data_IF_752689423902
#
_entry.id   IF_752689423902
#
_cell.length_a   1.000
_cell.length_b   1.000
_cell.length_c   1.000
_cell.angle_alpha   90.00
_cell.angle_beta   90.00
_cell.angle_gamma   90.00
#
_symmetry.space_group_name_H-M   'P 1'
#
loop_
_entity.id
_entity.type
_entity.pdbx_description
1 polymer ?
#
# COMPACT_ATOMS: atom_id res chain seq x y z
N UNK A 1 35.15 44.29 32.76
CA UNK A 1 34.54 43.13 33.07
C UNK A 1 33.22 43.03 32.60
N UNK A 2 32.96 44.60 32.90
CA UNK A 2 30.95 43.79 32.27
C UNK A 2 30.74 43.81 30.72
N UNK A 3 31.65 44.55 30.00
CA UNK A 3 31.04 44.88 28.62
C UNK A 3 31.63 42.66 28.19
N UNK A 4 32.42 42.27 28.84
CA UNK A 4 32.84 40.61 28.64
C UNK A 4 31.59 40.17 28.98
N UNK A 5 31.29 40.04 30.00
CA UNK A 5 29.76 39.41 30.45
C UNK A 5 28.60 39.49 29.97
N UNK A 6 27.85 41.18 29.87
CA UNK A 6 27.17 41.46 28.40
C UNK A 6 27.12 40.58 27.66
N UNK A 7 28.28 40.62 26.71
CA UNK A 7 28.55 39.87 25.57
C UNK A 7 28.42 38.25 25.51
N UNK A 8 28.78 38.02 26.93
CA UNK A 8 28.43 36.18 27.08
C UNK A 8 27.00 35.68 27.18
N UNK A 9 25.94 36.98 28.57
CA UNK A 9 25.14 36.35 28.45
C UNK A 9 24.26 36.74 27.15
N UNK A 10 24.38 37.63 26.48
CA UNK A 10 23.81 37.84 25.06
C UNK A 10 23.84 36.68 24.08
N UNK A 11 25.05 36.15 24.06
CA UNK A 11 25.34 35.21 23.15
C UNK A 11 24.94 33.88 23.56
N UNK A 12 24.72 33.93 25.05
CA UNK A 12 24.03 32.00 25.36
C UNK A 12 21.99 32.35 25.27
N UNK A 13 22.08 33.87 25.61
CA UNK A 13 20.39 34.17 25.39
C UNK A 13 20.10 34.12 23.54
N UNK A 14 20.99 34.21 22.31
CA UNK A 14 21.06 34.20 20.99
C UNK A 14 21.11 32.78 20.78
N UNK A 15 21.85 32.12 21.13
CA UNK A 15 22.34 30.88 20.86
C UNK A 15 21.26 29.66 21.49
N UNK A 16 20.57 29.59 22.68
CA UNK A 16 19.60 29.31 23.50
C UNK A 16 18.28 29.55 23.15
N UNK A 17 18.07 30.66 22.22
CA UNK A 17 16.62 30.95 21.69
C UNK A 17 16.54 30.33 20.10
N UNK A 18 18.24 30.00 19.41
CA UNK A 18 18.13 29.50 18.13
C UNK A 18 17.91 27.83 18.58
N UNK A 19 18.44 27.42 19.90
CA UNK A 19 18.48 26.06 19.41
C UNK A 19 17.11 25.19 19.93
N UNK A 20 15.99 26.69 20.98
CA UNK A 20 14.58 26.05 21.15
C UNK A 20 14.11 26.37 19.87
N UNK A 21 14.05 27.45 19.48
CA UNK A 21 13.58 27.64 17.65
C UNK A 21 13.13 26.51 17.03
N UNK A 22 14.71 26.31 16.65
CA UNK A 22 15.17 24.71 15.82
C UNK A 22 14.76 23.93 16.32
N UNK A 23 15.02 23.53 17.62
CA UNK A 23 14.50 22.51 18.36
C UNK A 23 12.65 22.35 17.87
N UNK A 24 12.32 23.35 18.15
CA UNK A 24 11.11 22.95 18.41
C UNK A 24 10.38 22.46 16.52
N UNK A 25 10.52 22.90 16.01
CA UNK A 25 10.41 22.92 14.40
C UNK A 25 11.28 21.19 14.01
N UNK A 26 12.10 21.18 13.79
CA UNK A 26 13.10 19.94 13.27
C UNK A 26 12.84 18.72 14.55
N UNK A 27 12.63 18.73 16.07
CA UNK A 27 12.08 17.44 16.86
C UNK A 27 10.94 16.64 16.48
N UNK A 28 10.15 17.65 16.49
CA UNK A 28 8.85 16.54 15.70
C UNK A 28 8.67 15.76 14.81
N UNK A 29 9.47 16.18 13.64
CA UNK A 29 10.11 16.02 12.58
C UNK A 29 10.70 14.58 12.70
N UNK A 30 12.06 14.82 13.67
CA UNK A 30 12.88 13.42 13.48
C UNK A 30 12.08 12.55 14.64
N UNK A 31 11.03 12.87 15.54
CA UNK A 31 10.17 12.17 16.35
C UNK A 31 9.70 11.20 15.32
N UNK A 32 8.77 11.71 14.53
CA UNK A 32 7.96 11.24 13.63
C UNK A 32 8.56 10.40 12.92
N UNK A 33 9.76 11.08 12.18
CA UNK A 33 11.18 9.58 11.27
C UNK A 33 11.29 8.66 12.04
N UNK A 34 11.82 8.73 13.32
CA UNK A 34 12.10 7.81 14.29
C UNK A 34 10.98 6.66 14.79
N UNK A 35 9.90 7.43 14.40
CA UNK A 35 8.67 6.38 14.97
C UNK A 35 8.04 5.50 13.57
N UNK A 36 8.27 5.88 13.10
CA UNK A 36 7.92 5.17 11.69
C UNK A 36 9.03 4.37 11.25
N UNK A 37 10.32 4.91 11.43
CA UNK A 37 11.04 3.55 11.18
C UNK A 37 11.65 2.13 12.37
N UNK A 38 11.53 2.68 13.65
CA UNK A 38 10.97 2.28 14.72
C UNK A 38 9.09 1.09 14.40
N UNK A 39 8.45 1.52 13.79
CA UNK A 39 7.29 0.75 13.43
C UNK A 39 7.86 -0.59 12.59
N UNK A 40 8.99 0.42 11.42
CA UNK A 40 9.03 -0.59 10.54
C UNK A 40 9.98 -1.89 10.96
N UNK A 41 11.30 -1.67 11.86
CA UNK A 41 12.25 -2.37 12.34
C UNK A 41 11.25 -3.47 13.26
N UNK A 42 10.69 -2.73 13.66
CA UNK A 42 9.17 -3.86 14.82
C UNK A 42 8.72 -4.75 14.27
N UNK A 43 7.81 -4.70 12.70
CA UNK A 43 7.27 -5.45 12.15
C UNK A 43 8.20 -6.27 11.22
N UNK A 44 9.55 -5.49 11.02
CA UNK A 44 10.16 -6.35 10.24
C UNK A 44 11.16 -7.78 11.39
N UNK A 45 11.52 -7.25 12.59
CA UNK A 45 11.45 -8.20 13.57
C UNK A 45 10.84 -9.33 13.68
N UNK A 46 9.48 -8.88 13.99
CA UNK A 46 8.52 -9.82 14.05
C UNK A 46 8.43 -11.02 12.53
N UNK A 47 8.28 -10.34 11.91
CA UNK A 47 8.26 -11.18 10.69
C UNK A 47 9.30 -11.98 10.55
N UNK A 48 10.41 -11.57 10.87
CA UNK A 48 11.98 -12.25 11.00
C UNK A 48 11.55 -13.12 12.03
N UNK A 49 11.04 -12.96 13.18
CA UNK A 49 10.80 -14.34 14.52
C UNK A 49 9.94 -15.07 13.88
N UNK A 50 9.21 -14.86 13.03
CA UNK A 50 7.80 -15.87 12.60
C UNK A 50 7.91 -16.83 11.89
N UNK A 51 9.34 -16.40 10.77
CA UNK A 51 10.00 -17.56 9.88
C UNK A 51 8.48 -18.40 9.00
N UNK A 52 7.16 -17.83 9.02
CA UNK A 52 6.15 -18.53 8.74
C UNK A 52 5.70 -17.31 7.41
N UNK A 53 5.43 -17.75 6.42
CA UNK A 53 4.38 -17.00 5.31
C UNK A 53 2.94 -17.48 5.37
N UNK A 54 2.54 -16.44 4.76
CA UNK A 54 1.09 -16.86 4.55
C UNK A 54 0.51 -17.15 3.36
N UNK A 55 0.61 -18.15 2.61
CA UNK A 55 0.68 -18.52 1.26
C UNK A 55 -1.32 -18.47 1.00
N UNK A 56 -0.67 -17.78 -0.27
CA UNK A 56 -2.27 -17.79 -0.69
C UNK A 56 -2.34 -18.40 -2.25
N UNK A 57 -3.44 -18.37 -2.27
CA UNK A 57 -3.63 -19.40 -4.04
C UNK A 57 -5.18 -18.98 -4.69
N UNK A 58 -5.02 -18.30 -5.19
CA UNK A 58 -6.87 -18.32 -5.98
C UNK A 58 -6.51 -18.94 -7.71
N UNK A 59 -7.58 -19.42 -8.06
CA UNK A 59 -7.91 -20.30 -9.44
C UNK A 59 -9.48 -19.49 -10.01
N UNK A 60 -9.01 -18.33 -11.01
CA UNK A 60 -9.66 -17.76 -11.54
C UNK A 60 -10.68 -18.36 -12.31
N UNK A 61 -11.56 -18.39 -12.63
CA UNK A 61 -12.90 -19.19 -13.48
C UNK A 61 -13.26 -17.94 -14.65
N UNK A 62 -12.82 -16.42 -14.66
CA UNK A 62 -12.89 -15.39 -14.97
C UNK A 62 -11.80 -14.77 -14.76
N UNK A 63 -11.88 -13.37 -16.46
CA UNK A 63 -10.50 -12.52 -16.51
C UNK A 63 -10.66 -11.44 -14.84
N UNK A 64 -9.52 -11.57 -14.39
CA UNK A 64 -10.15 -10.16 -13.61
C UNK A 64 -9.61 -8.73 -14.01
N UNK A 65 -10.30 -7.88 -12.81
CA UNK A 65 -10.91 -6.59 -13.50
C UNK A 65 -9.81 -5.08 -12.55
N UNK A 66 -9.55 -4.53 -13.60
CA UNK A 66 -8.15 -3.21 -13.23
C UNK A 66 -8.67 -1.60 -13.30
N UNK A 67 -8.32 -1.13 -12.45
CA UNK A 67 -8.95 0.14 -12.27
C UNK A 67 -7.53 0.68 -11.94
N UNK A 68 -7.05 1.55 -12.88
CA UNK A 68 -5.74 2.27 -12.99
C UNK A 68 -5.72 3.58 -12.41
N UNK A 69 -4.47 4.15 -11.59
CA UNK A 69 -4.78 5.28 -11.19
C UNK A 69 -3.16 6.10 -11.11
N UNK A 70 -2.75 7.01 -10.84
CA UNK A 70 -1.60 7.78 -11.09
C UNK A 70 -0.28 7.06 -10.46
N UNK A 71 -0.59 5.74 -9.52
CA UNK A 71 0.43 5.47 -8.77
C UNK A 71 0.23 4.09 -8.83
N UNK A 72 -0.31 3.24 -9.64
CA UNK A 72 -0.62 2.06 -9.79
C UNK A 72 -1.69 1.43 -10.16
N UNK A 73 -2.23 0.31 -9.78
CA UNK A 73 -3.69 -0.81 -10.17
C UNK A 73 -4.18 -1.09 -8.96
N UNK A 74 -6.09 -0.96 -9.50
CA UNK A 74 -6.73 -1.77 -8.36
C UNK A 74 -6.78 -3.10 -9.20
N UNK A 75 -6.75 -4.00 -8.63
CA UNK A 75 -6.94 -5.04 -9.03
C UNK A 75 -8.32 -6.22 -8.07
N UNK A 76 -9.11 -6.07 -9.26
CA UNK A 76 -10.46 -7.14 -8.31
C UNK A 76 -10.50 -8.54 -8.72
N UNK A 77 -10.36 -9.75 -7.86
CA UNK A 77 -10.54 -10.79 -9.33
C UNK A 77 -11.86 -12.04 -7.90
N UNK A 78 -12.75 -13.00 -8.98
CA UNK A 78 -13.62 -13.57 -8.53
C UNK A 78 -12.45 -14.65 -7.50
N UNK A 79 -13.04 -14.02 -5.97
CA UNK A 79 -12.56 -15.80 -5.09
C UNK A 79 -13.74 -16.64 -4.93
N UNK A 80 -15.02 -16.49 -5.75
CA UNK A 80 -15.52 -17.86 -5.59
C UNK A 80 -16.21 -17.57 -4.14
N UNK A 81 -17.49 -18.29 -4.35
CA UNK A 81 -18.46 -18.02 -2.54
C UNK A 81 -18.72 -16.49 -2.15
N UNK A 82 -19.31 -15.77 -3.33
CA UNK A 82 -19.29 -14.29 -2.96
C UNK A 82 -18.42 -13.51 -2.52
N UNK A 83 -17.62 -14.01 -2.66
CA UNK A 83 -16.01 -12.67 -2.05
C UNK A 83 -15.26 -12.36 -2.87
N UNK A 84 -14.98 -11.35 -3.17
CA UNK A 84 -13.88 -10.76 -4.31
C UNK A 84 -12.58 -10.48 -3.65
N UNK A 85 -11.63 -10.57 -4.25
CA UNK A 85 -10.26 -10.47 -3.91
C UNK A 85 -9.51 -9.02 -4.25
N UNK A 86 -9.33 -8.44 -3.58
CA UNK A 86 -8.83 -7.05 -3.30
C UNK A 86 -6.94 -7.35 -3.77
N UNK A 87 -6.12 -6.27 -4.40
CA UNK A 87 -5.06 -6.22 -4.57
C UNK A 87 -5.19 -4.75 -4.83
N UNK A 88 -4.34 -3.90 -3.82
CA UNK A 88 -3.59 -3.03 -4.50
C UNK A 88 -2.25 -3.12 -4.95
N UNK A 89 -1.48 -2.86 -6.25
CA UNK A 89 -0.36 -3.15 -6.52
C UNK A 89 -0.05 -1.86 -7.05
N UNK A 90 1.02 -1.43 -6.57
CA UNK A 90 1.80 0.07 -6.66
C UNK A 90 2.46 -0.11 -7.78
N UNK A 91 3.34 0.83 -8.97
CA UNK A 91 3.85 1.12 -9.90
C UNK A 91 5.21 0.73 -9.15
N UNK A 92 5.59 0.48 -8.05
CA UNK A 92 7.21 0.76 -7.19
C UNK A 92 7.85 -0.63 -8.06
N UNK A 93 9.29 -0.85 -8.61
CA UNK A 93 10.07 -1.49 -8.52
C UNK A 93 10.08 -2.84 -7.91
N UNK A 94 9.85 -2.53 -6.59
CA UNK A 94 9.97 -2.68 -5.03
C UNK A 94 8.43 -4.51 -5.09
N UNK A 95 7.63 -3.98 -5.47
CA UNK A 95 6.31 -4.39 -5.88
C UNK A 95 6.51 -5.83 -7.19
N UNK A 96 6.74 -7.24 -6.72
CA UNK A 96 6.79 -7.85 -7.93
C UNK A 96 5.72 -7.95 -8.98
N UNK A 97 4.46 -7.74 -8.43
CA UNK A 97 2.81 -8.09 -9.42
C UNK A 97 2.83 -6.54 -10.48
N UNK A 98 3.71 -5.80 -10.32
CA UNK A 98 3.61 -4.53 -11.32
C UNK A 98 3.89 -5.09 -12.93
N UNK A 99 5.60 -5.83 -12.31
CA UNK A 99 5.76 -6.72 -13.69
C UNK A 99 4.54 -6.98 -14.25
N UNK A 100 3.94 -8.16 -13.73
CA UNK A 100 2.88 -9.20 -13.92
C UNK A 100 1.76 -8.62 -14.92
N UNK A 101 1.36 -6.99 -14.27
CA UNK A 101 0.06 -6.55 -14.29
C UNK A 101 0.39 -5.85 -15.98
N UNK A 102 1.75 -5.30 -16.53
CA UNK A 102 2.43 -4.62 -17.52
C UNK A 102 2.45 -6.06 -18.96
N UNK A 103 2.91 -6.87 -18.34
CA UNK A 103 3.16 -7.78 -18.95
C UNK A 103 1.56 -8.70 -19.55
N UNK A 104 0.34 -7.92 -19.34
CA UNK A 104 -0.62 -8.97 -18.80
C UNK A 104 -0.48 -10.32 -18.14
N UNK A 105 0.38 -10.71 -17.88
CA UNK A 105 0.68 -11.90 -17.02
C UNK A 105 -0.36 -11.83 -15.94
N UNK A 106 -0.93 -11.06 -15.03
CA UNK A 106 -2.21 -11.05 -14.43
C UNK A 106 -3.48 -11.64 -14.96
N UNK A 107 -3.48 -11.91 -16.03
CA UNK A 107 -4.53 -12.18 -16.88
C UNK A 107 -4.72 -14.17 -16.40
N UNK A 108 -3.43 -14.59 -15.74
CA UNK A 108 -3.76 -15.84 -15.56
C UNK A 108 -4.89 -16.55 -15.14
N UNK A 109 -5.39 -17.53 -15.26
CA UNK A 109 -5.64 -18.42 -14.47
C UNK A 109 -5.77 -18.79 -13.18
N UNK A 110 -4.03 -18.77 -12.72
CA UNK A 110 -4.14 -19.73 -11.51
C UNK A 110 -2.85 -18.07 -10.61
N UNK A 111 -3.22 -17.51 -9.78
CA UNK A 111 -2.86 -16.78 -8.97
C UNK A 111 -1.94 -17.48 -7.74
N UNK A 112 -0.50 -16.74 -7.30
CA UNK A 112 -0.27 -17.66 -5.76
C UNK A 112 0.58 -16.23 -5.38
N UNK A 113 0.47 -16.88 -4.05
CA UNK A 113 1.35 -15.49 -3.47
C UNK A 113 2.09 -15.84 -2.02
N UNK A 114 3.18 -15.17 -1.43
CA UNK A 114 3.66 -15.24 -0.58
C UNK A 114 3.44 -14.01 0.24
N UNK A 115 2.88 -13.49 1.47
CA UNK A 115 2.68 -12.36 2.30
C UNK A 115 3.24 -12.81 3.81
N UNK A 116 4.09 -11.91 4.71
CA UNK A 116 4.20 -11.68 5.67
C UNK A 116 2.84 -11.69 6.40
N UNK A 117 3.25 -12.39 8.26
CA UNK A 117 1.83 -12.40 8.55
C UNK A 117 1.69 -11.21 9.62
N UNK A 118 2.80 -10.23 9.71
CA UNK A 118 2.40 -8.78 10.78
C UNK A 118 2.43 -7.96 9.62
N UNK A 119 3.28 -7.79 9.14
CA UNK A 119 3.48 -6.94 7.94
C UNK A 119 2.48 -6.76 6.80
N UNK A 120 2.16 -7.67 6.11
CA UNK A 120 0.81 -8.27 5.44
C UNK A 120 1.98 -8.01 4.34
N UNK A 121 2.84 -7.60 3.97
CA UNK A 121 3.89 -8.03 2.53
C UNK A 121 3.95 -8.45 1.83
N UNK A 122 3.95 -8.13 0.48
CA UNK A 122 3.95 -9.30 -0.79
C UNK A 122 5.02 -9.62 -0.81
N UNK A 123 5.68 -10.48 -0.50
CA UNK A 123 7.09 -11.18 -0.50
C UNK A 123 7.19 -12.06 -1.84
N UNK A 124 5.98 -12.45 -2.43
CA UNK A 124 6.24 -13.36 -3.49
C UNK A 124 4.94 -13.38 -4.20
N UNK A 125 4.97 -13.36 -5.50
CA UNK A 125 3.49 -13.41 -6.43
C UNK A 125 4.04 -14.06 -7.77
N UNK A 126 3.27 -14.97 -7.91
CA UNK A 126 3.53 -15.54 -9.36
C UNK A 126 1.98 -16.03 -10.09
N UNK A 127 2.11 -16.21 -11.21
CA UNK A 127 0.75 -16.56 -11.99
C UNK A 127 1.17 -17.76 -12.91
N UNK A 128 0.38 -18.59 -13.04
CA UNK A 128 0.28 -20.15 -13.89
C UNK A 128 -0.88 -20.41 -14.86
N UNK A 129 -0.80 -21.26 -15.51
CA UNK A 129 -1.56 -21.37 -16.00
C UNK A 129 -1.81 -20.75 -17.65
N UNK A 130 -3.43 -21.06 -18.02
CA UNK A 130 -3.55 -20.34 -19.70
C UNK A 130 -3.82 -19.08 -19.09
N UNK A 131 -3.88 -18.21 -19.74
CA UNK A 131 -4.05 -17.14 -20.02
C UNK A 131 -6.07 -16.79 -20.60
N UNK A 132 -6.28 -16.00 -19.32
CA UNK A 132 -8.21 -15.77 -19.82
C UNK A 132 -8.27 -14.40 -20.51
N UNK A 133 -9.39 -14.85 -21.09
CA UNK A 133 -10.24 -13.26 -22.29
C UNK A 133 -9.74 -12.47 -21.35
N UNK A 134 -8.96 -11.28 -21.69
CA UNK A 134 -9.01 -10.04 -21.07
C UNK A 134 -10.20 -9.42 -20.53
N UNK A 135 -10.84 -8.65 -20.13
CA UNK A 135 -12.66 -8.08 -19.69
C UNK A 135 -12.93 -6.53 -20.65
N UNK A 136 -11.27 -6.34 -21.31
CA UNK A 136 -11.38 -4.88 -21.91
C UNK A 136 -10.05 -4.17 -21.10
N UNK A 137 -9.68 -2.84 -21.79
CA UNK A 137 -9.00 -1.52 -21.25
C UNK A 137 -9.58 -1.53 -19.71
N UNK A 138 -8.61 -1.28 -18.65
CA UNK A 138 -8.87 -0.91 -17.22
C UNK A 138 -9.03 0.85 -17.45
N UNK A 139 -10.49 0.61 -16.59
CA UNK A 139 -11.30 1.79 -16.10
C UNK A 139 -9.93 3.25 -15.36
N UNK A 140 -10.06 4.04 -15.70
CA UNK A 140 -9.06 4.86 -14.92
C UNK A 140 -9.70 5.83 -14.08
N UNK A 141 -9.31 5.97 -12.35
CA UNK A 141 -9.42 6.86 -11.39
C UNK A 141 -8.71 8.20 -11.57
N UNK A 142 -9.38 9.26 -11.73
CA UNK A 142 -9.15 10.24 -12.19
C UNK A 142 -9.22 11.40 -11.14
N UNK A 143 -9.86 11.31 -9.44
CA UNK A 143 -9.81 11.98 -9.21
C UNK A 143 -9.40 11.56 -7.46
N UNK A 144 -8.62 11.82 -6.33
CA UNK A 144 -9.09 11.87 -5.29
C UNK A 144 -10.12 11.36 -4.77
N UNK A 145 -11.00 12.11 -5.10
CA UNK A 145 -12.27 11.70 -4.24
C UNK A 145 -13.10 10.67 -4.97
N UNK A 146 -12.78 10.05 -5.94
CA UNK A 146 -13.30 9.02 -6.89
C UNK A 146 -12.52 7.90 -5.71
N UNK A 147 -11.43 7.90 -5.42
CA UNK A 147 -10.53 6.93 -5.07
C UNK A 147 -10.74 7.04 -3.73
N UNK A 148 -11.03 7.67 -2.71
CA UNK A 148 -11.43 7.99 -1.15
C UNK A 148 -12.82 7.51 -1.03
N UNK A 149 -13.92 7.85 -2.03
CA UNK A 149 -15.08 7.41 -2.31
C UNK A 149 -15.33 5.50 -2.80
N UNK A 150 -14.24 4.78 -3.33
CA UNK A 150 -14.05 3.78 -3.47
C UNK A 150 -13.66 2.83 -2.53
N UNK A 151 -12.45 3.85 -1.64
CA UNK A 151 -11.80 3.07 -0.68
C UNK A 151 -12.71 2.65 0.47
N UNK A 152 -13.80 3.98 0.60
CA UNK A 152 -14.59 4.13 1.84
C UNK A 152 -16.04 3.12 1.20
N UNK A 153 -16.31 2.85 0.23
CA UNK A 153 -17.44 2.41 -0.41
C UNK A 153 -17.15 0.50 0.00
N UNK A 154 -15.75 0.39 -0.49
CA UNK A 154 -14.68 -0.84 0.01
C UNK A 154 -14.85 -1.52 1.28
N UNK A 155 -15.00 -0.13 2.60
CA UNK A 155 -14.53 -0.65 3.85
C UNK A 155 -13.36 -1.00 4.14
N UNK A 156 -12.58 -0.23 3.62
CA UNK A 156 -11.30 0.30 3.66
C UNK A 156 -10.30 -1.10 3.47
N UNK A 157 -10.20 -1.64 2.41
CA UNK A 157 -9.85 -2.95 2.59
C UNK A 157 -8.39 -3.13 2.56
N UNK A 158 -7.57 -3.63 2.89
CA UNK A 158 -6.21 -4.10 2.83
C UNK A 158 -5.98 -4.78 1.82
N UNK A 159 -4.12 -4.60 1.15
CA UNK A 159 -4.09 -5.31 0.16
C UNK A 159 -3.97 -6.88 0.30
N UNK A 160 -4.70 -7.43 -0.48
CA UNK A 160 -4.96 -9.19 -0.24
C UNK A 160 -5.73 -9.41 0.29
N UNK A 161 -6.94 -8.69 0.96
CA UNK A 161 -8.05 -8.74 1.47
C UNK A 161 -9.08 -9.82 1.07
N UNK A 162 -9.86 -10.36 1.29
CA UNK A 162 -10.93 -10.41 0.71
C UNK A 162 -12.15 -10.25 0.77
N UNK A 163 -12.75 -9.43 0.01
CA UNK A 163 -14.15 -8.50 0.28
C UNK A 163 -15.65 -9.74 0.19
N UNK A 164 -15.88 -9.33 1.70
CA UNK A 164 -16.93 -10.00 1.77
C UNK A 164 -18.41 -9.79 0.48
N UNK A 165 -18.59 -9.52 -0.32
CA UNK A 165 -19.24 -9.01 -1.60
C UNK A 165 -18.92 -10.24 -3.14
N UNK A 166 -20.25 -9.73 -3.82
CA UNK A 166 -19.84 -10.51 -5.19
C UNK A 166 -19.13 -9.96 -5.93
N UNK A 167 -18.34 -10.68 -7.01
CA UNK A 167 -17.50 -9.94 -7.99
C UNK A 167 -18.24 -8.81 -9.11
N UNK A 168 -18.99 -8.94 -9.76
CA UNK A 168 -20.27 -8.21 -10.66
C UNK A 168 -20.52 -7.21 -9.32
N UNK A 169 -20.58 -7.23 -8.84
CA UNK A 169 -21.24 -6.08 -7.13
C UNK A 169 -19.83 -4.80 -7.12
N UNK A 170 -19.02 -5.49 -6.82
CA UNK A 170 -17.96 -4.79 -6.43
C UNK A 170 -17.65 -3.65 -7.72
N UNK A 171 -17.29 -5.04 -9.24
CA UNK A 171 -16.89 -4.12 -10.15
C UNK A 171 -18.09 -2.77 -10.71
N UNK A 172 -19.38 -3.46 -9.95
CA UNK A 172 -20.52 -2.14 -10.67
C UNK A 172 -20.35 -0.94 -9.59
N UNK A 173 -19.75 -1.41 -8.16
CA UNK A 173 -19.67 -0.21 -7.48
C UNK A 173 -18.84 0.61 -7.57
N UNK A 174 -17.79 0.02 -7.83
CA UNK A 174 -15.98 0.66 -8.77
C UNK A 174 -16.78 1.66 -9.69
N UNK A 175 -17.11 0.88 -10.58
CA UNK A 175 -17.49 1.63 -12.09
C UNK A 175 -18.40 2.93 -11.78
N UNK A 176 -19.58 2.82 -11.07
CA UNK A 176 -19.88 3.76 -10.70
C UNK A 176 -19.87 5.20 -10.01
N UNK A 177 -18.37 4.83 -9.56
CA UNK A 177 -17.55 5.91 -8.67
C UNK A 177 -16.21 6.92 -9.61
N UNK A 178 -16.41 6.09 -10.59
CA UNK A 178 -15.53 6.84 -11.89
C UNK A 178 -16.38 7.69 -12.59
#
# INVERSE_FOLDING_TARGET
LSAMLEASIGYFLVAGAGIVLVGRDVWPRLVAEFETRAAAKRKALADLKCGFTESGFLNLLRSPRFFAFDHGVLAFADAGDFRTLFFWITNDPEDPRWEYYVNGELNRRIWRWLRLPVSREMVRFSTEGSRLVQAGPPGVIESIDAWEAIHTALGEPMDGALIPRPFDEVVETVERLL
#
